data_IF_270717117978
#
_entry.id   IF_270717117978
#
_cell.length_a   1.000
_cell.length_b   1.000
_cell.length_c   1.000
_cell.angle_alpha   90.00
_cell.angle_beta   90.00
_cell.angle_gamma   90.00
#
_symmetry.space_group_name_H-M   'P 1'
#
loop_
_entity.id
_entity.type
_entity.pdbx_description
1 polymer ?
#
# COMPACT_ATOMS: atom_id res chain seq x y z
N UNK A 1 5.25 0.25 -8.55
CA UNK A 1 4.26 -1.06 -8.33
C UNK A 1 2.96 -0.67 -9.96
N UNK A 2 2.91 -1.51 -10.59
CA UNK A 2 1.80 -1.63 -11.52
C UNK A 2 0.57 -2.64 -11.74
N UNK A 3 -0.37 -2.20 -11.76
CA UNK A 3 -1.20 -2.92 -11.47
C UNK A 3 -2.43 -2.93 -13.01
N UNK A 4 -2.68 -3.69 -13.20
CA UNK A 4 -3.71 -4.38 -14.25
C UNK A 4 -5.71 -4.08 -13.89
N UNK A 5 -6.01 -2.98 -14.53
CA UNK A 5 -7.55 -2.33 -15.09
C UNK A 5 -7.65 -0.96 -14.39
N UNK A 6 -9.13 -0.99 -14.35
CA UNK A 6 -9.18 0.58 -14.18
C UNK A 6 -9.88 0.68 -13.21
N UNK A 7 -9.52 1.96 -12.02
CA UNK A 7 -10.35 2.03 -11.12
C UNK A 7 -11.01 3.33 -11.69
N UNK A 8 -12.53 3.33 -10.42
CA UNK A 8 -12.80 4.57 -10.83
C UNK A 8 -12.67 5.49 -9.69
N UNK A 9 -13.08 6.66 -9.83
CA UNK A 9 -12.92 7.85 -8.42
C UNK A 9 -13.45 6.90 -7.15
N UNK A 10 -15.12 6.21 -7.21
CA UNK A 10 -15.64 5.79 -6.22
C UNK A 10 -14.79 4.36 -5.81
N UNK A 11 -13.98 3.97 -6.27
CA UNK A 11 -13.08 2.37 -6.19
C UNK A 11 -11.99 3.52 -5.02
N UNK A 12 -11.17 4.38 -5.78
CA UNK A 12 -10.24 5.25 -4.99
C UNK A 12 -10.67 6.04 -3.37
N UNK A 13 -12.12 6.24 -3.67
CA UNK A 13 -12.80 6.54 -2.43
C UNK A 13 -13.11 5.64 -1.44
N UNK A 14 -13.40 4.57 -2.01
CA UNK A 14 -13.88 3.38 -0.79
C UNK A 14 -12.75 3.06 -0.44
N UNK A 15 -11.48 2.91 -1.09
CA UNK A 15 -10.16 2.45 -0.62
C UNK A 15 -9.51 2.92 0.24
N UNK A 16 -9.64 4.16 0.46
CA UNK A 16 -9.40 5.41 1.41
C UNK A 16 -10.15 5.47 2.73
N UNK A 17 -11.55 5.25 2.55
CA UNK A 17 -12.42 4.98 3.45
C UNK A 17 -11.73 3.16 4.44
N UNK A 18 -11.21 2.80 3.82
CA UNK A 18 -10.59 1.59 4.69
C UNK A 18 -9.16 1.80 5.03
N UNK A 19 -8.52 2.52 4.88
CA UNK A 19 -7.18 2.99 5.17
C UNK A 19 -7.48 3.64 6.82
N UNK A 20 -6.57 3.24 7.68
CA UNK A 20 -6.34 4.14 8.97
C UNK A 20 -6.29 5.70 8.57
N UNK A 21 -6.90 6.52 9.26
CA UNK A 21 -7.35 7.52 9.16
C UNK A 21 -7.57 7.98 7.64
N UNK A 22 -7.70 7.64 6.61
CA UNK A 22 -8.03 7.65 5.18
C UNK A 22 -6.80 7.09 4.27
N UNK A 23 -5.19 7.23 4.93
CA UNK A 23 -4.14 7.14 4.41
C UNK A 23 -3.18 5.63 4.82
N UNK A 24 -3.59 5.35 6.07
CA UNK A 24 -2.19 4.36 6.67
C UNK A 24 -2.65 2.70 6.39
N UNK A 25 -1.80 2.49 6.07
CA UNK A 25 -1.92 0.61 5.84
C UNK A 25 -1.25 -0.08 5.65
N UNK A 26 -1.28 -1.28 6.26
CA UNK A 26 -0.09 -2.55 6.50
C UNK A 26 0.14 -3.39 5.17
N UNK A 27 1.31 -3.22 4.10
CA UNK A 27 1.50 -3.37 3.14
C UNK A 27 1.57 -4.89 2.88
N UNK A 28 1.51 -6.05 4.16
CA UNK A 28 1.82 -7.01 4.53
C UNK A 28 0.41 -7.92 4.04
N UNK A 29 -0.66 -7.29 4.36
CA UNK A 29 -1.81 -7.66 4.85
C UNK A 29 -2.80 -7.93 2.68
N UNK A 30 -2.00 -7.03 2.35
CA UNK A 30 -2.38 -6.88 0.91
C UNK A 30 -1.58 -7.47 0.17
N UNK A 31 -0.66 -8.39 0.79
CA UNK A 31 0.51 -9.08 0.15
C UNK A 31 1.89 -7.81 -0.94
N UNK A 32 1.38 -6.26 -0.51
CA UNK A 32 2.29 -5.63 -1.63
C UNK A 32 3.62 -5.75 -0.57
N UNK A 33 5.10 -5.84 -1.76
CA UNK A 33 5.90 -6.15 -1.16
C UNK A 33 6.58 -4.64 -0.72
N UNK A 34 6.93 -4.29 0.59
CA UNK A 34 7.56 -3.24 1.09
C UNK A 34 8.47 -2.95 0.69
N UNK A 35 8.66 -1.73 0.64
CA UNK A 35 10.14 -0.81 0.15
C UNK A 35 10.91 -0.45 0.90
N UNK A 36 10.85 -1.36 1.93
CA UNK A 36 11.60 -0.59 3.51
C UNK A 36 13.07 -0.43 3.23
N UNK A 37 13.68 -1.46 2.32
CA UNK A 37 14.82 -1.36 2.36
C UNK A 37 15.80 -0.13 1.62
N UNK A 38 15.38 0.65 0.76
CA UNK A 38 16.64 1.55 0.23
C UNK A 38 15.81 3.61 0.97
N UNK A 39 15.08 3.50 1.68
CA UNK A 39 14.35 4.78 2.09
C UNK A 39 14.69 4.68 3.70
N UNK A 40 15.09 3.74 4.53
CA UNK A 40 15.40 4.36 5.60
C UNK A 40 16.69 4.93 6.21
N UNK A 41 18.12 4.56 5.45
CA UNK A 41 19.10 5.47 5.05
C UNK A 41 19.16 6.69 5.08
N UNK A 42 18.15 7.26 4.59
CA UNK A 42 17.98 8.69 4.02
C UNK A 42 17.09 9.65 5.10
N UNK A 43 16.10 8.65 6.09
CA UNK A 43 15.07 9.30 6.76
C UNK A 43 15.95 9.11 8.25
N UNK A 44 15.26 10.04 9.38
CA UNK A 44 16.36 9.42 10.96
C UNK A 44 15.86 8.39 11.04
N UNK A 45 14.94 7.27 10.55
CA UNK A 45 14.19 6.17 10.79
C UNK A 45 12.45 6.37 10.98
N UNK A 46 11.44 5.38 10.95
CA UNK A 46 10.61 5.54 11.46
C UNK A 46 10.83 5.49 13.03
N UNK A 47 10.01 6.24 13.65
CA UNK A 47 9.59 5.77 15.06
C UNK A 47 8.94 4.63 15.12
N UNK A 48 8.68 4.01 16.20
CA UNK A 48 8.51 2.74 16.89
C UNK A 48 6.97 2.94 16.88
N UNK A 49 6.17 4.25 16.78
CA UNK A 49 4.79 4.45 16.04
C UNK A 49 4.39 4.30 15.06
N UNK A 50 5.50 4.40 14.16
CA UNK A 50 4.93 4.49 12.78
C UNK A 50 5.92 3.43 11.57
N UNK A 51 6.44 2.87 12.26
CA UNK A 51 7.73 2.27 11.31
C UNK A 51 6.84 0.96 10.35
N UNK A 52 5.55 0.20 10.68
CA UNK A 52 5.19 -1.10 10.39
C UNK A 52 4.13 -0.16 9.44
N UNK A 53 3.61 1.44 9.43
CA UNK A 53 2.52 1.88 8.17
C UNK A 53 2.99 2.10 7.24
N UNK A 54 2.34 2.04 6.56
CA UNK A 54 2.63 2.42 4.68
C UNK A 54 1.45 3.91 4.34
N UNK A 55 2.34 4.78 3.73
CA UNK A 55 1.37 6.21 3.45
C UNK A 55 0.79 5.69 2.09
N UNK A 56 -0.50 6.01 1.65
CA UNK A 56 -1.09 5.73 0.76
C UNK A 56 -1.24 7.14 0.07
N UNK A 57 -0.03 7.06 -1.09
CA UNK A 57 0.01 8.62 -2.00
C UNK A 57 -1.26 8.58 -3.27
N UNK A 58 -0.96 7.64 -3.83
CA UNK A 58 -1.69 7.82 -5.18
C UNK A 58 -2.23 6.70 -5.89
N UNK A 59 -3.17 6.77 -6.67
CA UNK A 59 -3.84 5.45 -7.39
C UNK A 59 -4.43 6.15 -9.09
N UNK A 60 -2.93 6.36 -9.74
CA UNK A 60 -3.31 6.78 -11.32
C UNK A 60 -2.73 5.78 -12.15
N UNK A 61 -3.32 6.51 -13.66
CA UNK A 61 -3.15 5.50 -14.53
C UNK A 61 -1.31 5.42 -14.77
N UNK A 62 -0.87 4.49 -15.34
CA UNK A 62 0.44 4.55 -15.65
C UNK A 62 0.95 5.45 -17.10
N UNK A 63 2.35 5.89 -16.54
CA UNK A 63 2.80 6.58 -17.60
C UNK A 63 3.56 5.74 -18.64
N UNK A 64 3.76 5.71 -19.86
CA UNK A 64 4.58 4.95 -20.51
C UNK A 64 5.33 4.73 -20.59
N UNK A 65 6.62 4.86 -19.71
CA UNK A 65 7.64 4.14 -19.32
C UNK A 65 7.50 3.32 -18.20
N UNK A 66 6.47 3.36 -17.25
CA UNK A 66 6.08 2.36 -16.50
C UNK A 66 5.20 1.03 -16.87
N UNK A 67 4.91 1.31 -18.18
CA UNK A 67 4.37 0.22 -18.90
C UNK A 67 4.84 -0.69 -18.98
N UNK A 68 6.43 -0.90 -19.02
CA UNK A 68 7.27 -2.04 -19.12
C UNK A 68 7.45 -2.40 -17.85
N UNK A 69 7.20 -1.62 -16.81
CA UNK A 69 6.98 -2.67 -15.81
C UNK A 69 6.24 -3.93 -15.24
N UNK A 70 6.32 -4.46 -14.66
CA UNK A 70 5.74 -6.19 -14.70
C UNK A 70 4.44 -5.70 -13.60
N UNK A 71 3.77 -6.21 -13.93
CA UNK A 71 2.27 -6.40 -13.63
C UNK A 71 2.24 -6.82 -12.12
N UNK A 72 2.28 -6.56 -11.10
CA UNK A 72 2.07 -6.76 -9.56
C UNK A 72 0.69 -7.36 -9.56
N UNK A 73 -0.16 -6.81 -9.81
CA UNK A 73 -2.01 -7.46 -9.44
C UNK A 73 -2.78 -6.92 -10.15
N UNK A 74 -4.02 -7.11 -10.22
CA UNK A 74 -5.35 -6.53 -10.88
C UNK A 74 -5.74 -5.29 -9.83
N UNK A 75 -6.20 -4.09 -10.16
CA UNK A 75 -6.85 -3.13 -9.84
C UNK A 75 -7.98 -3.92 -8.83
N UNK A 76 -8.80 -4.99 -9.35
CA UNK A 76 -9.77 -5.33 -8.52
C UNK A 76 -9.83 -6.22 -7.81
N UNK A 77 -8.38 -6.65 -7.76
CA UNK A 77 -7.61 -8.04 -6.63
C UNK A 77 -7.35 -6.86 -5.48
N UNK A 78 -6.60 -5.80 -5.55
CA UNK A 78 -6.29 -4.79 -4.72
C UNK A 78 -7.69 -4.07 -4.24
N UNK A 79 -8.34 -3.87 -4.73
CA UNK A 79 -9.70 -3.13 -3.94
C UNK A 79 -10.83 -4.27 -3.08
N UNK A 80 -10.41 -5.98 -3.56
CA UNK A 80 -10.99 -6.89 -3.15
C UNK A 80 -10.21 -7.04 -1.47
N UNK A 81 -8.65 -7.34 -1.51
CA UNK A 81 -8.09 -6.93 -0.40
C UNK A 81 -8.19 -6.07 0.57
N UNK A 82 -8.51 -5.04 -0.07
CA UNK A 82 -8.63 -3.84 0.95
C UNK A 82 -10.43 -4.08 1.43
N UNK A 83 -11.01 -4.01 0.93
CA UNK A 83 -12.14 -4.09 1.48
C UNK A 83 -12.23 -5.31 2.50
N UNK A 84 -11.27 -6.37 2.35
CA UNK A 84 -12.05 -7.34 2.93
C UNK A 84 -10.81 -7.05 4.36
N UNK A 85 -9.86 -6.16 4.78
CA UNK A 85 -9.54 -5.63 5.93
C UNK A 85 -10.20 -4.67 6.88
N UNK A 86 -10.55 -5.85 7.67
CA UNK A 86 -11.17 -5.34 8.74
C UNK A 86 -10.48 -4.89 9.97
N UNK A 87 -9.29 -5.13 10.10
CA UNK A 87 -8.77 -4.29 11.39
C UNK A 87 -6.98 -4.26 10.43
N UNK A 88 -6.17 -3.23 10.86
CA UNK A 88 -4.84 -3.82 10.16
C UNK A 88 -4.24 -3.80 11.29
N UNK A 89 -3.38 -5.11 10.92
CA UNK A 89 -2.37 -5.94 11.84
C UNK A 89 -1.01 -5.76 11.56
N UNK A 90 -0.58 -5.12 12.73
CA UNK A 90 0.69 -4.01 12.55
C UNK A 90 1.43 -5.34 12.73
N UNK A 91 1.56 -6.41 13.34
CA UNK A 91 2.57 -7.82 13.66
C UNK A 91 3.11 -8.83 12.58
N UNK A 92 1.93 -8.20 11.24
CA UNK A 92 2.56 -8.79 9.89
C UNK A 92 4.01 -8.20 9.61
N UNK A 93 4.46 -6.89 9.93
CA UNK A 93 5.13 -5.91 9.37
C UNK A 93 6.51 -6.89 10.11
N UNK A 94 7.18 -7.24 8.92
CA UNK A 94 8.90 -7.83 9.93
C UNK A 94 9.70 -6.99 10.79
N UNK A 95 8.93 -5.55 11.12
CA UNK A 95 9.41 -4.65 12.24
C UNK A 95 8.44 -4.07 13.38
N UNK A 96 8.14 -4.93 13.13
CA UNK A 96 7.00 -5.34 14.30
C UNK A 96 8.12 -5.03 16.00
N UNK A 97 9.10 -5.93 15.97
CA UNK A 97 9.79 -5.78 16.94
C UNK A 97 10.77 -5.04 17.17
N UNK A 98 10.53 -3.79 16.47
CA UNK A 98 11.85 -2.94 16.34
C UNK A 98 12.05 -2.28 17.97
#
# INVERSE_FOLDING_TARGET
MRLKGIASSADIENMKNSFESGKFFIAEQLGIPPLYAELWEFSNGPSIDDHVWHTFYELRPATEQEINVQVFDTVESLISKIRAVETWDETLSPHWDM
#
